data_IF_209848584198
#
_entry.id   IF_209848584198
#
_cell.length_a   1.000
_cell.length_b   1.000
_cell.length_c   1.000
_cell.angle_alpha   90.00
_cell.angle_beta   90.00
_cell.angle_gamma   90.00
#
_symmetry.space_group_name_H-M   'P 1'
#
loop_
_entity.id
_entity.type
_entity.pdbx_description
1 polymer ?
#
# COMPACT_ATOMS: atom_id res chain seq x y z
N UNK A 1 -10.33 0.02 48.12
CA UNK A 1 -11.05 -0.26 49.15
C UNK A 1 -12.64 -1.51 48.83
N UNK A 2 -11.79 -1.93 48.06
CA UNK A 2 -12.40 -3.69 48.72
C UNK A 2 -13.40 -4.23 48.35
N UNK A 3 -13.65 -5.47 48.36
CA UNK A 3 -13.13 -6.71 47.88
C UNK A 3 -14.04 -7.78 47.51
N UNK A 4 -14.02 -8.60 46.41
CA UNK A 4 -13.03 -9.64 46.48
C UNK A 4 -14.56 -10.93 46.57
N UNK A 5 -14.61 -11.49 45.50
CA UNK A 5 -14.86 -13.21 45.29
C UNK A 5 -15.49 -14.19 46.42
N UNK A 6 -16.57 -14.89 45.61
CA UNK A 6 -16.94 -16.18 46.17
C UNK A 6 -16.75 -16.89 44.76
N UNK A 7 -15.51 -17.70 44.63
CA UNK A 7 -15.33 -19.42 45.47
C UNK A 7 -16.27 -20.32 44.98
N UNK A 8 -16.71 -20.94 43.77
CA UNK A 8 -16.64 -22.33 44.20
C UNK A 8 -17.21 -23.07 42.33
N UNK A 9 -16.58 -24.20 42.63
CA UNK A 9 -16.30 -25.94 41.95
C UNK A 9 -16.16 -25.98 40.44
N UNK A 10 -15.56 -26.73 40.29
CA UNK A 10 -15.44 -27.68 39.39
C UNK A 10 -16.51 -28.48 38.39
N UNK A 11 -15.86 -28.53 37.48
CA UNK A 11 -15.32 -29.79 36.53
C UNK A 11 -16.29 -30.81 35.65
N UNK A 12 -16.41 -31.12 34.32
CA UNK A 12 -16.41 -31.79 33.94
C UNK A 12 -17.82 -32.71 33.32
N UNK A 13 -18.18 -32.64 32.30
CA UNK A 13 -18.33 -33.84 31.30
C UNK A 13 -18.77 -33.11 29.91
N UNK A 14 -17.76 -34.57 29.00
CA UNK A 14 -18.40 -34.21 28.09
C UNK A 14 -19.39 -34.95 27.23
N UNK A 15 -20.16 -34.56 26.03
CA UNK A 15 -20.43 -35.13 25.00
C UNK A 15 -21.95 -34.51 24.31
N UNK A 16 -21.44 -34.59 23.28
CA UNK A 16 -22.69 -34.89 22.45
C UNK A 16 -24.27 -34.23 22.44
N UNK A 17 -24.70 -33.77 21.62
CA UNK A 17 -26.04 -33.49 20.48
C UNK A 17 -26.01 -32.71 19.52
N UNK A 18 -26.25 -33.03 18.63
CA UNK A 18 -27.34 -32.28 17.21
C UNK A 18 -27.81 -30.83 17.34
N UNK A 19 -27.61 -29.65 16.60
CA UNK A 19 -28.49 -28.70 16.05
C UNK A 19 -28.86 -28.51 14.92
N UNK A 20 -30.16 -29.86 14.70
CA UNK A 20 -31.06 -29.46 13.54
C UNK A 20 -31.73 -28.10 13.11
N UNK A 21 -31.26 -27.59 12.09
CA UNK A 21 -32.70 -27.21 10.97
C UNK A 21 -33.16 -25.70 12.16
N UNK A 22 -32.52 -24.48 11.12
CA UNK A 22 -33.85 -23.48 10.73
C UNK A 22 -33.31 -23.25 9.19
N UNK A 23 -34.16 -23.38 8.21
CA UNK A 23 -34.21 -22.48 7.02
C UNK A 23 -34.56 -21.19 7.52
N UNK A 24 -34.07 -20.26 7.11
CA UNK A 24 -33.98 -18.82 6.93
C UNK A 24 -34.01 -18.48 5.51
N UNK A 25 -35.05 -18.91 4.64
CA UNK A 25 -34.59 -18.68 3.50
C UNK A 25 -35.48 -17.10 3.33
N UNK A 26 -34.85 -15.81 2.40
CA UNK A 26 -35.87 -15.08 2.00
C UNK A 26 -34.95 -13.98 2.96
N UNK A 27 -34.23 -13.24 2.75
CA UNK A 27 -33.71 -11.32 2.71
C UNK A 27 -32.94 -11.44 1.16
N UNK A 28 -33.07 -10.53 0.95
CA UNK A 28 -32.68 -10.52 -0.57
C UNK A 28 -30.86 -10.19 -0.95
N UNK A 29 -30.90 -10.95 -1.91
CA UNK A 29 -29.30 -10.88 -2.37
C UNK A 29 -28.99 -9.52 -2.90
N UNK A 30 -27.96 -9.03 -1.91
CA UNK A 30 -27.49 -7.69 -1.83
C UNK A 30 -26.29 -8.09 -3.18
N UNK A 31 -26.12 -7.96 -4.02
CA UNK A 31 -25.02 -7.97 -4.70
C UNK A 31 -24.03 -7.51 -4.07
N UNK A 32 -22.59 -8.61 -3.63
CA UNK A 32 -21.43 -8.05 -3.23
C UNK A 32 -21.13 -6.53 -3.70
N UNK A 33 -21.06 -5.57 -3.29
CA UNK A 33 -20.54 -4.51 -3.37
C UNK A 33 -18.93 -4.55 -4.28
N UNK A 34 -18.61 -4.38 -5.25
CA UNK A 34 -17.19 -4.73 -5.71
C UNK A 34 -16.21 -3.92 -5.20
N UNK A 35 -15.29 -4.00 -4.51
CA UNK A 35 -14.13 -3.74 -3.81
C UNK A 35 -13.36 -3.57 -4.67
N UNK A 36 -12.93 -2.47 -5.44
CA UNK A 36 -12.00 -2.25 -6.49
C UNK A 36 -10.83 -1.55 -5.32
N UNK A 37 -10.09 -2.89 -5.26
CA UNK A 37 -8.45 -2.70 -5.20
C UNK A 37 -7.65 -2.33 -6.35
N UNK A 38 -7.07 -0.71 -6.06
CA UNK A 38 -6.23 -0.37 -6.69
C UNK A 38 -4.46 0.62 -6.69
N UNK A 39 -3.86 0.02 -6.95
CA UNK A 39 -2.24 0.09 -7.03
C UNK A 39 -1.90 0.96 -7.92
N UNK A 40 -1.87 2.42 -7.78
CA UNK A 40 -1.40 3.42 -8.50
C UNK A 40 0.14 3.43 -8.32
N UNK A 41 0.97 3.13 -9.26
CA UNK A 41 1.97 3.76 -9.26
C UNK A 41 2.74 4.64 -10.15
N UNK A 42 3.54 5.86 -9.18
CA UNK A 42 3.76 6.89 -10.24
C UNK A 42 5.70 6.96 -10.64
N UNK A 43 6.02 6.87 -11.58
CA UNK A 43 7.63 7.50 -11.45
C UNK A 43 7.88 8.87 -12.34
N UNK A 44 8.68 9.33 -11.50
CA UNK A 44 9.24 10.50 -12.48
C UNK A 44 10.61 10.85 -12.24
N UNK A 45 11.16 11.86 -13.24
CA UNK A 45 12.70 12.22 -12.23
C UNK A 45 12.81 13.90 -11.71
N UNK A 46 11.27 14.62 -11.93
CA UNK A 46 11.14 15.29 -11.35
C UNK A 46 10.36 15.30 -9.98
N UNK A 47 11.07 15.74 -8.77
CA UNK A 47 9.97 15.40 -7.18
C UNK A 47 8.84 16.21 -7.16
N UNK A 48 9.01 17.55 -8.18
CA UNK A 48 8.02 18.70 -7.58
C UNK A 48 6.87 18.69 -7.76
N UNK A 49 6.99 17.84 -9.26
CA UNK A 49 5.71 18.14 -10.21
C UNK A 49 5.07 16.32 -9.77
N UNK A 50 6.09 15.15 -9.07
CA UNK A 50 6.06 14.10 -8.74
C UNK A 50 4.83 14.14 -7.07
N UNK A 51 5.64 15.71 -6.61
CA UNK A 51 4.73 15.66 -5.09
C UNK A 51 3.71 15.96 -5.58
N UNK A 52 3.06 16.92 -6.30
CA UNK A 52 2.25 18.30 -6.57
C UNK A 52 0.98 16.18 -7.02
N UNK A 53 1.04 16.05 -7.65
CA UNK A 53 0.22 14.89 -8.28
C UNK A 53 0.14 13.73 -7.20
N UNK A 54 0.46 13.30 -6.52
CA UNK A 54 0.66 12.73 -5.43
C UNK A 54 -0.49 13.69 -4.47
N UNK A 55 -0.57 14.71 -4.22
CA UNK A 55 -1.30 15.40 -3.27
C UNK A 55 -2.60 15.63 -3.95
N UNK A 56 -2.76 15.40 -5.02
CA UNK A 56 -4.06 16.01 -5.73
C UNK A 56 -4.51 14.68 -5.65
N UNK A 57 -4.03 13.66 -5.96
CA UNK A 57 -4.90 12.16 -6.29
C UNK A 57 -5.42 12.13 -4.99
N UNK A 58 -4.41 12.31 -3.83
CA UNK A 58 -4.89 12.04 -2.58
C UNK A 58 -6.24 12.74 -2.20
N UNK A 59 -6.67 14.46 -2.68
CA UNK A 59 -7.45 15.25 -2.23
C UNK A 59 -8.50 14.35 -3.11
N UNK A 60 -8.76 14.24 -4.22
CA UNK A 60 -10.13 13.81 -5.04
C UNK A 60 -10.17 12.01 -4.31
N UNK A 61 -9.35 11.68 -4.06
CA UNK A 61 -10.06 9.98 -3.28
C UNK A 61 -10.35 10.33 -2.40
N UNK A 62 -10.36 11.13 -1.51
CA UNK A 62 -10.90 11.78 -0.05
C UNK A 62 -12.26 11.97 -0.82
N UNK A 63 -12.59 12.95 -1.52
CA UNK A 63 -13.53 13.70 -2.14
C UNK A 63 -14.82 12.86 -2.64
N UNK A 64 -13.88 11.81 -2.98
CA UNK A 64 -14.78 10.49 -3.80
C UNK A 64 -15.49 9.54 -2.64
N UNK A 65 -14.35 9.72 -1.49
CA UNK A 65 -14.80 8.66 -0.32
C UNK A 65 -14.66 7.35 -0.78
N UNK A 66 -13.13 7.05 -1.26
CA UNK A 66 -12.55 6.20 -1.48
C UNK A 66 -11.46 6.27 -0.44
N UNK A 67 -11.31 4.22 0.29
CA UNK A 67 -10.24 4.13 0.71
C UNK A 67 -8.72 4.09 0.62
N UNK A 68 -8.22 5.72 1.18
CA UNK A 68 -6.64 5.71 0.45
C UNK A 68 -6.15 5.31 1.28
N UNK A 69 -4.89 4.57 1.16
CA UNK A 69 -3.43 3.89 1.66
C UNK A 69 -2.53 5.20 0.97
N UNK A 70 -2.09 6.08 1.99
CA UNK A 70 -1.14 7.28 1.65
C UNK A 70 -0.45 6.54 0.58
N UNK A 71 0.46 7.59 0.01
CA UNK A 71 1.44 7.88 -0.99
C UNK A 71 2.81 7.31 -0.28
N UNK A 72 3.27 6.03 -0.71
CA UNK A 72 4.29 5.29 -0.41
C UNK A 72 5.45 5.93 -0.89
N UNK A 73 6.46 6.13 -0.02
CA UNK A 73 7.73 6.22 -0.35
C UNK A 73 9.03 5.13 -0.97
N UNK A 74 8.76 5.14 -2.01
CA UNK A 74 9.97 3.63 -2.39
C UNK A 74 11.08 4.47 -2.96
N UNK A 75 11.88 3.74 -2.66
CA UNK A 75 13.87 4.04 -2.96
C UNK A 75 14.03 4.63 -4.33
N UNK A 76 14.57 5.17 -4.56
CA UNK A 76 14.73 6.14 -5.88
C UNK A 76 15.68 5.90 -6.57
N UNK A 77 15.43 5.15 -7.42
CA UNK A 77 16.28 4.23 -7.98
C UNK A 77 17.79 5.37 -9.09
N UNK A 78 19.25 5.07 -9.04
CA UNK A 78 20.22 6.00 -9.11
C UNK A 78 20.30 5.59 -10.57
N UNK A 79 20.66 5.76 -11.60
CA UNK A 79 21.19 5.38 -12.87
C UNK A 79 22.41 6.32 -12.69
N UNK A 80 23.43 5.45 -13.19
CA UNK A 80 24.49 5.87 -13.35
C UNK A 80 25.47 5.35 -14.85
N UNK A 81 25.73 6.75 -15.91
CA UNK A 81 26.52 6.66 -17.01
C UNK A 81 27.73 7.03 -16.40
N UNK A 82 28.61 6.25 -16.85
CA UNK A 82 30.10 6.66 -16.79
C UNK A 82 30.70 6.71 -18.20
N UNK A 83 30.79 8.06 -18.83
CA UNK A 83 32.04 8.09 -20.04
C UNK A 83 32.73 8.25 -20.38
N UNK A 84 33.65 8.37 -21.01
CA UNK A 84 34.90 8.93 -21.36
C UNK A 84 34.45 10.38 -22.21
N UNK A 85 35.11 11.40 -21.70
CA UNK A 85 34.72 12.66 -22.42
C UNK A 85 35.36 13.10 -23.77
N UNK A 86 36.45 12.65 -23.87
CA UNK A 86 37.26 12.53 -25.45
C UNK A 86 36.29 11.80 -26.40
N UNK A 87 36.31 11.49 -27.60
CA UNK A 87 35.73 10.99 -28.33
C UNK A 87 36.75 10.06 -29.45
N UNK A 88 38.09 10.55 -28.89
CA UNK A 88 39.35 9.39 -29.76
C UNK A 88 40.59 9.02 -28.19
N UNK A 89 41.22 8.25 -28.60
CA UNK A 89 42.00 7.72 -28.02
C UNK A 89 43.54 8.50 -26.57
N UNK A 90 43.50 9.63 -27.40
CA UNK A 90 44.25 11.03 -27.13
C UNK A 90 43.88 11.57 -26.28
N UNK A 91 44.91 12.04 -25.25
CA UNK A 91 45.20 13.33 -24.53
C UNK A 91 44.42 12.78 -23.03
N UNK A 92 44.69 13.46 -22.08
CA UNK A 92 44.61 13.25 -20.93
C UNK A 92 43.26 12.27 -20.31
N UNK A 93 43.47 11.07 -19.77
CA UNK A 93 41.59 10.07 -19.33
C UNK A 93 41.21 10.81 -18.66
N UNK A 94 39.60 11.83 -18.93
CA UNK A 94 38.92 12.21 -18.29
C UNK A 94 37.88 11.92 -18.68
N UNK A 95 36.74 11.81 -17.69
CA UNK A 95 35.66 10.93 -17.51
C UNK A 95 34.45 12.07 -17.02
N UNK A 96 32.89 11.77 -17.41
CA UNK A 96 31.70 12.43 -17.16
C UNK A 96 30.86 11.07 -16.39
N UNK A 97 30.30 12.26 -15.42
CA UNK A 97 28.97 10.92 -14.84
C UNK A 97 27.68 11.54 -14.84
N UNK A 98 27.11 11.02 -15.69
CA UNK A 98 25.88 11.10 -16.04
C UNK A 98 24.60 10.19 -14.72
N UNK A 99 24.00 11.37 -14.19
CA UNK A 99 23.37 10.65 -13.18
C UNK A 99 21.80 11.33 -13.48
N UNK A 100 20.81 10.28 -13.76
CA UNK A 100 19.34 10.15 -13.35
C UNK A 100 18.78 9.36 -11.87
N UNK A 101 18.08 10.43 -11.36
CA UNK A 101 17.55 9.80 -10.56
C UNK A 101 16.02 9.77 -10.96
N UNK A 102 15.39 8.53 -10.42
CA UNK A 102 13.94 7.99 -10.65
C UNK A 102 13.13 7.29 -9.36
N UNK A 103 12.50 8.74 -9.33
CA UNK A 103 11.46 8.27 -7.93
C UNK A 103 10.07 7.80 -8.03
N UNK A 104 10.00 6.56 -7.15
CA UNK A 104 8.62 6.52 -7.17
C UNK A 104 7.58 6.37 -6.12
N UNK A 105 6.37 6.38 -6.49
CA UNK A 105 5.62 6.50 -5.47
C UNK A 105 4.71 5.61 -5.66
N UNK A 106 3.74 4.95 -4.60
CA UNK A 106 2.95 3.99 -4.82
C UNK A 106 1.38 4.27 -3.88
N UNK A 107 0.55 4.47 -4.58
CA UNK A 107 -0.74 4.69 -4.06
C UNK A 107 -1.67 3.70 -3.56
N UNK A 108 -2.18 2.95 -3.12
CA UNK A 108 -3.39 2.08 -2.79
C UNK A 108 -4.59 3.03 -2.46
N UNK A 109 -5.39 2.60 -3.19
CA UNK A 109 -6.82 3.05 -3.16
C UNK A 109 -7.89 1.77 -3.35
#
# INVERSE_FOLDING_TARGET
>A
YSEVIKSDRNMATAAAAAYTKKEVDAAGVAEPEKVHRIRITLTSRNVKNLEKVCADLKNKANEQNLAVSGPVRLPTKILRITTRKAPSGEGTNTWDRFQMRIHKRLIDL
#
